data_IF_180025069288
#
_entry.id   IF_180025069288
#
_cell.length_a   1.000
_cell.length_b   1.000
_cell.length_c   1.000
_cell.angle_alpha   90.00
_cell.angle_beta   90.00
_cell.angle_gamma   90.00
#
_symmetry.space_group_name_H-M   'P 1'
#
loop_
_entity.id
_entity.type
_entity.pdbx_description
1 polymer ?
#
# COMPACT_ATOMS: atom_id res chain seq x y z
N UNK A 1 -27.59 -7.89 19.19
CA UNK A 1 -26.55 -6.72 19.42
C UNK A 1 -25.74 -6.62 17.95
N UNK A 2 -25.27 -4.96 18.10
CA UNK A 2 -24.19 -4.38 17.25
C UNK A 2 -23.30 -5.59 16.58
N UNK A 3 -22.82 -6.22 17.43
CA UNK A 3 -21.41 -7.17 16.86
C UNK A 3 -22.44 -8.63 16.58
N UNK A 4 -23.40 -8.75 16.54
CA UNK A 4 -24.04 -10.46 15.87
C UNK A 4 -24.94 -9.35 14.68
N UNK A 5 -25.02 -8.44 14.41
CA UNK A 5 -24.73 -7.50 12.74
C UNK A 5 -23.84 -7.09 12.22
N UNK A 6 -22.59 -7.24 12.79
CA UNK A 6 -21.61 -7.07 11.93
C UNK A 6 -20.98 -8.86 11.84
N UNK A 7 -21.14 -9.30 12.62
CA UNK A 7 -20.82 -10.87 12.49
C UNK A 7 -21.70 -11.05 11.38
N UNK A 8 -23.36 -10.94 11.03
CA UNK A 8 -23.80 -11.19 10.19
C UNK A 8 -23.64 -10.79 8.98
N UNK A 9 -23.47 -9.39 9.17
CA UNK A 9 -22.66 -9.04 7.48
C UNK A 9 -21.50 -9.66 7.16
N UNK A 10 -20.39 -9.71 7.96
CA UNK A 10 -18.98 -10.21 7.57
C UNK A 10 -19.82 -11.73 7.01
N UNK A 11 -20.49 -12.21 7.48
CA UNK A 11 -21.02 -14.23 7.15
C UNK A 11 -21.19 -13.76 6.09
N UNK A 12 -22.30 -13.03 5.69
CA UNK A 12 -22.75 -12.46 4.23
C UNK A 12 -22.21 -11.73 3.10
N UNK A 13 -20.89 -11.39 3.37
CA UNK A 13 -19.91 -10.70 2.54
C UNK A 13 -18.99 -12.04 2.39
N UNK A 14 -19.42 -12.58 2.86
CA UNK A 14 -17.87 -13.75 2.96
C UNK A 14 -16.81 -13.24 3.39
N UNK A 15 -16.71 -11.90 4.39
CA UNK A 15 -15.50 -11.45 4.58
C UNK A 15 -14.83 -12.05 5.90
N UNK A 16 -13.86 -12.10 6.13
CA UNK A 16 -13.19 -13.02 7.70
C UNK A 16 -12.37 -11.48 8.04
N UNK A 17 -11.58 -11.21 7.64
CA UNK A 17 -10.75 -10.03 7.93
C UNK A 17 -10.56 -8.88 6.68
N UNK A 18 -11.64 -7.93 7.21
CA UNK A 18 -11.50 -6.98 5.56
C UNK A 18 -10.28 -6.30 5.79
N UNK A 19 -9.27 -5.77 6.75
CA UNK A 19 -8.18 -5.34 6.76
C UNK A 19 -6.96 -6.32 6.28
N UNK A 20 -6.74 -7.32 6.32
CA UNK A 20 -5.99 -8.47 5.35
C UNK A 20 -6.20 -8.89 4.32
N UNK A 21 -7.43 -8.42 3.98
CA UNK A 21 -8.01 -8.87 2.82
C UNK A 21 -8.14 -8.17 1.73
N UNK A 22 -8.20 -6.66 1.91
CA UNK A 22 -7.61 -5.73 1.43
C UNK A 22 -6.10 -5.42 1.11
N UNK A 23 -5.53 -5.02 2.12
CA UNK A 23 -3.91 -5.74 2.02
C UNK A 23 -3.36 -6.73 0.93
N UNK A 24 -4.06 -7.84 0.60
CA UNK A 24 -3.67 -8.92 0.01
C UNK A 24 -3.89 -8.61 -1.22
N UNK A 25 -5.43 -8.25 -1.40
CA UNK A 25 -5.62 -7.81 -2.88
C UNK A 25 -5.16 -6.81 -3.10
N UNK A 26 -4.30 -5.66 -2.58
CA UNK A 26 -3.52 -4.76 -2.84
C UNK A 26 -1.91 -5.24 -3.40
N UNK A 27 -1.80 -5.96 -2.22
CA UNK A 27 -0.03 -6.60 -2.49
C UNK A 27 -0.04 -7.52 -4.42
N UNK A 28 -1.16 -8.68 -4.65
CA UNK A 28 -1.09 -9.18 -5.53
C UNK A 28 -1.65 -7.95 -7.19
N UNK A 29 -2.72 -6.79 -6.50
CA UNK A 29 -2.34 -6.03 -7.97
C UNK A 29 -1.20 -5.03 -8.10
N UNK A 30 -0.55 -4.88 -7.22
CA UNK A 30 0.91 -4.21 -7.32
C UNK A 30 1.60 -5.65 -7.61
N UNK A 31 1.91 -6.83 -7.53
CA UNK A 31 2.68 -8.10 -8.55
C UNK A 31 2.15 -8.16 -9.94
N UNK A 32 0.62 -7.64 -10.60
CA UNK A 32 -0.06 -8.03 -11.62
C UNK A 32 0.66 -6.85 -12.12
N UNK A 33 0.73 -5.55 -11.82
CA UNK A 33 0.96 -4.17 -12.32
C UNK A 33 2.82 -4.67 -13.29
N UNK A 34 3.43 -4.96 -12.03
CA UNK A 34 4.76 -5.36 -12.09
C UNK A 34 4.68 -6.13 -13.59
N UNK A 35 4.09 -7.51 -13.20
CA UNK A 35 4.24 -8.41 -14.39
C UNK A 35 3.40 -7.93 -15.97
N UNK A 36 2.21 -7.19 -15.89
CA UNK A 36 1.94 -6.51 -17.06
C UNK A 36 3.15 -5.45 -17.56
N UNK A 37 3.87 -4.68 -16.68
CA UNK A 37 5.37 -3.79 -17.43
C UNK A 37 6.41 -4.74 -17.86
N UNK A 38 6.41 -6.10 -17.27
CA UNK A 38 7.92 -6.55 -17.60
C UNK A 38 7.15 -7.41 -18.89
N UNK A 39 6.20 -8.26 -19.06
CA UNK A 39 5.46 -8.35 -20.39
C UNK A 39 5.62 -7.85 -21.62
N UNK A 40 5.06 -6.18 -21.06
CA UNK A 40 4.97 -5.12 -22.34
C UNK A 40 6.44 -4.88 -22.56
N UNK A 41 7.37 -4.79 -21.69
CA UNK A 41 8.46 -4.32 -22.27
C UNK A 41 9.39 -5.55 -22.99
N UNK A 42 9.54 -7.00 -22.67
CA UNK A 42 9.44 -7.96 -23.05
C UNK A 42 8.93 -7.95 -25.00
N UNK A 43 7.60 -7.94 -24.13
CA UNK A 43 7.02 -8.15 -26.00
C UNK A 43 7.45 -6.51 -26.77
N UNK A 44 7.47 -5.58 -26.44
CA UNK A 44 8.24 -4.13 -27.21
C UNK A 44 9.77 -5.15 -27.30
N UNK A 45 10.52 -5.38 -26.72
CA UNK A 45 11.86 -5.46 -27.21
C UNK A 45 11.75 -7.07 -28.27
N UNK A 46 11.45 -7.85 -27.86
CA UNK A 46 11.18 -8.82 -28.85
C UNK A 46 10.51 -8.22 -30.14
N UNK A 47 9.52 -7.96 -30.30
CA UNK A 47 9.19 -6.84 -31.70
C UNK A 47 10.11 -6.29 -32.11
N UNK A 48 11.02 -5.20 -31.68
CA UNK A 48 11.97 -4.49 -32.21
C UNK A 48 13.19 -5.77 -32.37
N UNK A 49 13.41 -6.67 -31.94
CA UNK A 49 14.77 -7.53 -32.75
C UNK A 49 14.04 -7.93 -33.56
N UNK A 50 12.54 -8.71 -33.76
CA UNK A 50 12.17 -9.62 -34.56
C UNK A 50 12.29 -8.59 -36.01
N UNK A 51 12.13 -7.11 -36.07
CA UNK A 51 12.14 -6.08 -37.12
C UNK A 51 13.36 -5.74 -37.36
N UNK A 52 14.29 -5.89 -36.54
CA UNK A 52 15.70 -5.68 -37.11
C UNK A 52 16.30 -7.23 -37.74
N UNK A 53 16.02 -8.41 -36.94
CA UNK A 53 16.09 -9.47 -37.79
C UNK A 53 15.57 -9.88 -39.26
N UNK A 54 14.60 -9.21 -39.29
CA UNK A 54 13.86 -9.52 -40.74
C UNK A 54 14.74 -8.08 -41.37
N UNK A 55 15.03 -7.14 -41.66
CA UNK A 55 15.55 -6.42 -42.33
C UNK A 55 16.53 -7.05 -42.54
N UNK A 56 18.27 -7.41 -41.69
CA UNK A 56 19.25 -8.32 -42.47
C UNK A 56 18.93 -9.74 -42.78
N UNK A 57 17.73 -10.15 -42.64
CA UNK A 57 17.83 -11.64 -43.76
C UNK A 57 17.62 -11.33 -45.28
N UNK A 58 18.20 -12.36 -45.93
CA UNK A 58 18.50 -11.88 -47.37
C UNK A 58 17.03 -12.63 -47.79
N UNK A 59 16.93 -12.78 -49.01
CA UNK A 59 15.98 -13.28 -49.37
C UNK A 59 15.24 -14.66 -49.73
N UNK A 60 16.58 -15.58 -49.38
CA UNK A 60 16.10 -16.99 -48.84
C UNK A 60 15.86 -17.29 -47.67
N UNK A 61 16.43 -16.43 -46.51
CA UNK A 61 15.81 -16.46 -45.37
C UNK A 61 14.33 -16.04 -45.12
N UNK A 62 14.10 -14.54 -45.45
CA UNK A 62 13.00 -14.79 -45.95
C UNK A 62 11.66 -15.15 -46.11
N UNK A 63 11.62 -15.95 -47.80
CA UNK A 63 11.20 -17.19 -48.14
C UNK A 63 11.17 -18.50 -47.12
N UNK A 64 11.84 -18.92 -45.84
CA UNK A 64 11.87 -19.67 -45.29
C UNK A 64 10.71 -19.84 -44.06
N UNK A 65 10.88 -18.28 -43.79
CA UNK A 65 9.57 -18.04 -42.55
C UNK A 65 8.86 -17.98 -43.25
N UNK A 66 8.46 -18.09 -44.24
CA UNK A 66 7.41 -17.59 -44.68
C UNK A 66 6.64 -19.12 -45.77
N UNK A 67 7.15 -20.03 -46.14
CA UNK A 67 6.77 -21.52 -46.29
C UNK A 67 5.78 -22.07 -45.18
N UNK A 68 4.98 -22.38 -45.67
CA UNK A 68 3.92 -23.00 -45.28
C UNK A 68 4.16 -24.40 -44.42
N UNK A 69 4.86 -24.82 -44.53
CA UNK A 69 5.57 -26.10 -43.23
C UNK A 69 5.90 -25.44 -42.23
N UNK A 70 6.82 -24.38 -42.07
CA UNK A 70 7.62 -23.57 -41.95
C UNK A 70 6.61 -22.73 -40.55
N UNK A 71 5.71 -22.28 -40.93
CA UNK A 71 4.46 -21.04 -40.80
C UNK A 71 3.81 -22.04 -39.73
N UNK A 72 3.29 -23.40 -40.19
CA UNK A 72 2.57 -24.15 -39.45
C UNK A 72 3.18 -24.49 -38.52
N UNK A 73 4.46 -24.82 -37.99
CA UNK A 73 5.18 -25.35 -37.15
C UNK A 73 5.39 -24.42 -36.16
N UNK A 74 5.84 -22.89 -36.94
CA UNK A 74 5.88 -22.01 -35.46
C UNK A 74 4.33 -21.42 -34.90
N UNK A 75 3.42 -21.53 -36.00
CA UNK A 75 1.99 -21.68 -34.87
C UNK A 75 1.32 -22.71 -34.14
N UNK A 76 1.90 -23.50 -34.28
CA UNK A 76 1.93 -25.23 -32.95
C UNK A 76 3.03 -24.42 -31.93
N UNK A 77 4.32 -23.72 -32.04
CA UNK A 77 4.86 -23.67 -31.45
C UNK A 77 4.57 -22.56 -30.05
N UNK A 78 4.06 -21.60 -31.14
CA UNK A 78 3.40 -20.12 -30.50
C UNK A 78 2.19 -20.82 -29.28
N UNK A 79 1.07 -21.43 -29.79
CA UNK A 79 0.09 -21.84 -28.76
C UNK A 79 0.38 -22.78 -28.29
N UNK A 80 1.78 -23.55 -27.86
CA UNK A 80 2.34 -24.80 -27.01
C UNK A 80 2.73 -23.28 -25.71
N UNK A 81 3.62 -22.18 -26.30
CA UNK A 81 4.26 -21.70 -25.49
C UNK A 81 3.36 -20.38 -24.62
N UNK A 82 2.58 -20.15 -25.24
CA UNK A 82 0.80 -19.78 -24.18
C UNK A 82 0.50 -20.46 -23.76
N UNK A 83 0.01 -21.61 -24.08
CA UNK A 83 -0.46 -23.05 -22.43
C UNK A 83 0.97 -23.00 -21.51
N UNK A 84 1.96 -22.77 -22.20
CA UNK A 84 2.89 -22.70 -20.74
C UNK A 84 3.09 -21.44 -19.99
N UNK A 85 3.27 -20.86 -20.77
CA UNK A 85 2.72 -19.63 -19.91
C UNK A 85 1.43 -19.25 -18.78
N UNK A 86 0.51 -19.71 -19.46
CA UNK A 86 -0.95 -19.68 -18.63
C UNK A 86 -0.78 -20.82 -18.13
N UNK A 87 -0.85 -21.98 -17.83
CA UNK A 87 0.21 -22.97 -16.48
C UNK A 87 1.05 -22.68 -15.51
N UNK A 88 2.02 -22.22 -15.92
CA UNK A 88 2.89 -21.40 -15.20
C UNK A 88 2.38 -19.87 -14.29
N UNK A 89 1.82 -19.42 -14.92
CA UNK A 89 1.25 -18.57 -14.36
C UNK A 89 0.01 -18.31 -12.90
N UNK A 90 -0.93 -19.57 -13.21
CA UNK A 90 -1.83 -20.34 -12.77
C UNK A 90 -1.50 -21.30 -11.54
N UNK A 91 -0.21 -21.83 -11.78
CA UNK A 91 0.37 -23.05 -10.91
C UNK A 91 0.60 -22.93 -9.61
N UNK A 92 -0.72 -23.31 -8.83
CA UNK A 92 -0.78 -23.03 -7.48
C UNK A 92 -1.27 -24.84 -7.46
N UNK A 93 0.26 -25.60 -7.48
CA UNK A 93 -0.48 -26.88 -6.69
C UNK A 93 -0.99 -27.85 -7.22
N UNK A 94 -1.25 -27.95 -8.27
CA UNK A 94 -1.65 -29.32 -8.65
C UNK A 94 -1.45 -30.17 -9.70
N UNK A 95 -1.25 -31.68 -9.40
CA UNK A 95 -0.04 -32.39 -9.60
C UNK A 95 -0.46 -32.71 -11.40
N UNK A 96 -1.84 -32.46 -11.50
CA UNK A 96 -2.14 -32.75 -13.06
C UNK A 96 -1.42 -31.89 -14.19
N UNK A 97 -1.05 -30.45 -13.90
CA UNK A 97 -0.32 -29.21 -14.24
C UNK A 97 0.49 -29.43 -14.33
N UNK A 98 1.44 -30.23 -13.72
CA UNK A 98 3.07 -30.47 -14.16
C UNK A 98 3.19 -31.24 -14.80
N UNK A 99 2.05 -32.65 -15.02
CA UNK A 99 2.14 -33.36 -16.25
C UNK A 99 2.21 -33.25 -17.44
N UNK A 100 0.84 -31.95 -17.45
CA UNK A 100 0.46 -31.30 -19.24
C UNK A 100 1.37 -30.22 -19.57
N UNK A 101 2.22 -29.49 -18.41
CA UNK A 101 3.13 -28.31 -18.24
C UNK A 101 4.57 -29.14 -19.01
N UNK A 102 4.90 -30.59 -17.90
CA UNK A 102 6.23 -31.01 -18.59
C UNK A 102 5.83 -31.47 -20.13
N UNK A 103 4.79 -31.91 -20.71
CA UNK A 103 4.46 -32.51 -21.97
C UNK A 103 4.50 -31.61 -23.01
N UNK A 104 4.04 -30.01 -22.82
CA UNK A 104 4.20 -28.83 -23.29
C UNK A 104 5.70 -28.56 -23.56
N UNK A 105 6.43 -28.51 -22.86
CA UNK A 105 7.58 -28.34 -22.82
C UNK A 105 8.92 -29.29 -23.78
N UNK A 106 8.21 -30.74 -23.47
CA UNK A 106 8.67 -31.74 -24.40
C UNK A 106 8.49 -31.53 -25.83
N UNK A 107 7.13 -31.41 -26.36
CA UNK A 107 6.98 -30.94 -27.59
C UNK A 107 7.59 -29.72 -28.10
N UNK A 108 7.19 -28.37 -27.04
CA UNK A 108 7.94 -26.96 -27.72
C UNK A 108 9.48 -27.57 -28.12
N UNK A 109 10.16 -28.43 -26.99
CA UNK A 109 11.46 -28.89 -27.56
C UNK A 109 11.80 -29.87 -29.00
N UNK A 110 10.75 -30.40 -29.14
CA UNK A 110 10.77 -31.39 -30.51
C UNK A 110 10.58 -30.33 -31.95
N UNK A 111 9.31 -29.29 -31.19
CA UNK A 111 9.31 -28.46 -32.71
C UNK A 111 10.27 -27.76 -33.00
N UNK A 112 10.93 -26.70 -32.14
CA UNK A 112 12.08 -26.27 -32.22
C UNK A 112 12.91 -26.95 -33.21
N UNK A 113 13.33 -28.44 -32.46
CA UNK A 113 13.96 -29.05 -33.45
C UNK A 113 14.36 -29.54 -34.97
N UNK A 114 12.35 -29.56 -35.05
CA UNK A 114 11.55 -30.26 -36.57
C UNK A 114 12.15 -28.69 -37.24
N UNK A 115 11.81 -27.54 -36.47
CA UNK A 115 12.09 -25.76 -37.11
C UNK A 115 13.69 -25.96 -37.27
N UNK A 116 14.51 -26.21 -36.60
CA UNK A 116 16.22 -25.96 -37.38
C UNK A 116 16.33 -27.24 -38.00
N UNK A 117 15.60 -28.21 -38.38
CA UNK A 117 15.94 -29.17 -39.16
C UNK A 117 15.28 -28.85 -40.30
N UNK A 118 14.11 -28.45 -40.39
CA UNK A 118 13.78 -27.33 -42.18
C UNK A 118 14.41 -26.10 -42.32
N UNK A 119 15.38 -25.55 -41.33
CA UNK A 119 15.74 -24.26 -41.91
C UNK A 119 17.20 -24.90 -42.69
N UNK A 120 17.91 -26.00 -41.86
CA UNK A 120 19.14 -26.50 -42.40
C UNK A 120 19.06 -27.08 -43.59
N UNK A 121 17.40 -27.81 -43.77
CA UNK A 121 16.98 -28.33 -45.06
C UNK A 121 17.12 -27.56 -46.34
N UNK A 122 16.67 -26.56 -46.32
CA UNK A 122 16.40 -24.77 -46.85
C UNK A 122 17.34 -24.45 -47.21
N UNK A 123 18.29 -24.03 -46.31
CA UNK A 123 19.41 -23.30 -46.51
C UNK A 123 20.66 -23.55 -47.32
N UNK A 124 20.84 -23.59 -48.77
CA UNK A 124 21.43 -24.27 -49.92
C UNK A 124 22.99 -23.28 -49.50
N UNK A 125 23.08 -22.27 -49.12
CA UNK A 125 24.43 -21.04 -48.70
C UNK A 125 24.41 -20.91 -47.46
N UNK A 126 25.45 -21.60 -46.75
CA UNK A 126 25.89 -21.35 -45.46
C UNK A 126 26.12 -20.14 -44.81
N UNK A 127 26.44 -19.08 -45.48
CA UNK A 127 26.72 -18.14 -44.95
C UNK A 127 25.96 -16.65 -45.97
N UNK A 128 25.13 -15.21 -45.32
CA UNK A 128 24.84 -14.55 -46.11
C UNK A 128 25.60 -13.62 -46.43
N UNK A 129 25.84 -12.88 -47.37
CA UNK A 129 26.62 -11.40 -48.23
C UNK A 129 27.37 -10.70 -47.28
N UNK A 130 26.97 -10.63 -46.33
CA UNK A 130 27.75 -10.19 -44.67
C UNK A 130 28.31 -11.27 -44.05
N UNK A 131 29.01 -12.37 -44.26
CA UNK A 131 29.25 -13.28 -43.57
C UNK A 131 28.93 -13.97 -42.56
N UNK A 132 27.65 -13.99 -42.32
CA UNK A 132 26.43 -14.16 -41.26
C UNK A 132 26.18 -15.72 -41.08
N UNK A 133 26.22 -16.77 -40.48
CA UNK A 133 25.39 -17.88 -40.75
C UNK A 133 23.57 -17.46 -40.92
N UNK A 134 23.19 -17.89 -41.67
CA UNK A 134 22.01 -17.86 -42.45
C UNK A 134 21.37 -18.87 -41.24
N UNK A 135 21.29 -19.63 -41.02
CA UNK A 135 20.51 -20.42 -40.14
C UNK A 135 20.20 -19.94 -38.36
N UNK A 136 21.99 -19.08 -38.23
CA UNK A 136 21.54 -18.28 -36.78
C UNK A 136 20.81 -17.24 -36.75
N UNK A 137 20.91 -16.76 -37.84
CA UNK A 137 19.73 -15.79 -38.40
C UNK A 137 18.45 -15.71 -37.82
N UNK A 138 18.10 -17.13 -38.56
CA UNK A 138 16.80 -17.92 -38.28
C UNK A 138 16.16 -18.83 -36.84
N UNK A 139 17.30 -18.96 -36.53
CA UNK A 139 17.12 -19.51 -35.17
C UNK A 139 16.86 -18.52 -34.21
N UNK A 140 17.44 -17.04 -34.27
CA UNK A 140 17.06 -15.87 -33.76
C UNK A 140 16.40 -15.22 -33.73
N UNK A 141 15.74 -15.49 -35.27
CA UNK A 141 13.85 -14.93 -35.35
C UNK A 141 13.24 -15.48 -34.61
N UNK A 142 13.43 -17.05 -34.94
CA UNK A 142 12.42 -18.31 -34.31
C UNK A 142 12.12 -17.97 -32.68
N UNK A 143 13.24 -17.90 -31.87
CA UNK A 143 13.53 -17.67 -30.49
C UNK A 143 12.64 -16.43 -30.12
N UNK A 144 13.16 -14.97 -31.13
CA UNK A 144 12.21 -14.23 -30.58
C UNK A 144 11.07 -14.21 -30.65
N UNK A 145 10.71 -14.50 -31.53
CA UNK A 145 9.37 -15.05 -32.00
C UNK A 145 8.69 -15.83 -31.12
N UNK A 146 9.31 -16.92 -30.43
CA UNK A 146 8.81 -17.29 -29.31
C UNK A 146 8.50 -16.74 -28.03
N UNK A 147 9.53 -15.77 -27.80
CA UNK A 147 9.30 -14.84 -26.70
C UNK A 147 8.03 -14.11 -26.85
N UNK A 148 7.94 -13.13 -27.95
CA UNK A 148 7.40 -12.63 -28.33
C UNK A 148 5.93 -13.04 -28.25
N UNK A 149 5.63 -14.26 -28.66
CA UNK A 149 4.20 -14.46 -28.15
C UNK A 149 4.43 -15.45 -26.77
N UNK A 150 4.98 -15.60 -25.71
CA UNK A 150 5.22 -15.83 -24.65
C UNK A 150 5.20 -14.34 -23.70
N UNK A 151 5.42 -13.51 -24.18
CA UNK A 151 5.46 -11.68 -23.70
C UNK A 151 3.75 -11.59 -24.12
N UNK A 152 3.58 -11.76 -25.16
CA UNK A 152 1.90 -11.50 -25.56
C UNK A 152 1.22 -12.37 -24.50
N UNK A 153 1.17 -13.49 -23.90
CA UNK A 153 0.41 -14.60 -23.59
C UNK A 153 0.53 -13.72 -22.05
N UNK A 154 1.56 -13.71 -21.60
CA UNK A 154 1.80 -13.25 -20.13
C UNK A 154 1.05 -11.63 -19.71
N UNK A 155 1.23 -10.97 -20.87
CA UNK A 155 0.68 -9.92 -20.99
C UNK A 155 -0.92 -9.60 -20.75
N UNK A 156 -1.15 -10.38 -21.69
CA UNK A 156 -2.83 -11.20 -21.41
C UNK A 156 -3.42 -12.12 -20.27
N UNK A 157 -2.56 -12.50 -19.83
CA UNK A 157 -2.59 -13.48 -18.73
C UNK A 157 -3.03 -12.23 -17.19
N UNK A 158 -1.69 -11.31 -17.16
CA UNK A 158 -1.78 -10.06 -16.37
C UNK A 158 -2.58 -9.20 -16.10
N UNK A 159 -3.13 -9.17 -17.60
CA UNK A 159 -4.44 -8.26 -17.59
C UNK A 159 -5.70 -8.39 -16.93
N UNK A 160 -6.02 -9.74 -17.91
CA UNK A 160 -7.44 -10.28 -17.08
C UNK A 160 -7.05 -10.71 -15.45
N UNK A 161 -5.78 -10.76 -15.25
CA UNK A 161 -5.67 -10.63 -13.49
C UNK A 161 -5.96 -9.36 -12.95
N UNK A 162 -5.87 -8.80 -13.73
CA UNK A 162 -5.76 -7.52 -13.07
C UNK A 162 -7.42 -6.96 -12.94
N UNK A 163 -7.76 -6.95 -13.99
CA UNK A 163 -9.28 -6.76 -14.70
C UNK A 163 -10.10 -7.39 -13.09
N UNK A 164 -9.96 -8.64 -12.97
CA UNK A 164 -10.55 -9.49 -11.79
C UNK A 164 -10.63 -8.80 -10.49
N UNK A 165 -8.72 -8.77 -10.13
CA UNK A 165 -8.51 -8.10 -9.06
C UNK A 165 -9.53 -6.74 -8.90
N UNK A 166 -9.71 -5.96 -10.04
CA UNK A 166 -10.70 -4.71 -10.14
C UNK A 166 -11.46 -5.00 -9.78
N UNK A 167 -12.46 -5.87 -10.28
CA UNK A 167 -14.15 -6.48 -10.04
C UNK A 167 -13.66 -6.57 -8.34
N UNK A 168 -13.23 -7.43 -7.78
CA UNK A 168 -12.69 -7.40 -6.23
C UNK A 168 -13.07 -6.61 -5.43
N UNK A 169 -11.91 -6.06 -5.47
CA UNK A 169 -11.65 -4.21 -5.06
C UNK A 169 -13.26 -2.95 -5.10
N UNK A 170 -13.70 -3.31 -6.40
CA UNK A 170 -15.16 -2.39 -6.39
C UNK A 170 -16.20 -3.37 -5.49
N UNK A 171 -16.00 -4.72 -5.08
CA UNK A 171 -17.11 -5.26 -4.35
C UNK A 171 -16.70 -4.68 -3.15
N UNK A 172 -15.41 -5.10 -2.66
CA UNK A 172 -15.05 -5.07 -1.07
C UNK A 172 -14.89 -3.30 -1.21
N UNK A 173 -14.96 -2.41 -1.63
CA UNK A 173 -14.83 -0.93 -1.25
C UNK A 173 -16.10 -0.57 -0.54
N UNK A 174 -17.20 -0.65 -0.70
CA UNK A 174 -18.65 -0.59 -0.13
C UNK A 174 -18.78 -1.52 0.97
N UNK A 175 -18.12 -2.85 1.09
CA UNK A 175 -18.14 -3.38 2.10
C UNK A 175 -17.37 -2.95 3.21
N UNK A 176 -16.09 -2.20 3.03
CA UNK A 176 -15.45 -2.10 4.08
C UNK A 176 -15.72 -0.61 4.73
N UNK A 177 -16.24 -0.01 3.96
CA UNK A 177 -16.74 1.35 4.61
C UNK A 177 -18.21 0.92 5.45
N UNK A 178 -18.90 -0.03 5.18
CA UNK A 178 -19.82 -0.40 5.98
C UNK A 178 -19.38 -0.95 7.15
N UNK A 179 -18.07 -2.39 7.32
CA UNK A 179 -17.81 -2.89 8.27
C UNK A 179 -17.56 -1.19 9.35
N UNK A 180 -16.67 -0.82 8.86
CA UNK A 180 -15.48 0.93 9.40
C UNK A 180 -16.65 1.49 10.11
N UNK A 181 -18.02 1.59 9.50
CA UNK A 181 -19.25 1.99 10.10
C UNK A 181 -19.82 1.55 11.41
N UNK A 182 -20.29 0.23 11.12
CA UNK A 182 -20.50 -0.73 12.11
C UNK A 182 -19.33 -1.07 13.14
N UNK A 183 -18.34 -1.09 12.80
CA UNK A 183 -16.79 -1.11 13.90
C UNK A 183 -16.87 0.30 15.18
N UNK A 184 -17.45 1.66 14.40
CA UNK A 184 -17.33 2.63 15.19
C UNK A 184 -18.54 2.70 15.72
N UNK A 185 -20.19 2.20 15.41
CA UNK A 185 -21.10 2.02 16.07
C UNK A 185 -21.11 1.45 17.30
N UNK A 186 -20.01 0.37 17.52
CA UNK A 186 -20.07 -0.91 18.07
C UNK A 186 -19.09 -0.50 19.59
N UNK A 187 -17.79 0.65 19.06
CA UNK A 187 -17.24 1.48 19.63
C UNK A 187 -17.90 2.32 20.65
N UNK A 188 -18.86 3.27 20.13
CA UNK A 188 -19.83 4.25 19.79
C UNK A 188 -20.32 3.84 21.42
N UNK A 189 -21.13 2.03 21.36
CA UNK A 189 -21.84 1.93 22.46
C UNK A 189 -21.39 1.47 23.42
N UNK A 190 -20.25 0.50 23.55
CA UNK A 190 -19.38 0.01 24.05
C UNK A 190 -18.73 1.10 25.01
N UNK A 191 -18.55 2.52 24.56
CA UNK A 191 -17.74 3.77 25.16
C UNK A 191 -18.88 3.81 26.29
N UNK A 192 -20.45 4.62 25.56
CA UNK A 192 -21.51 4.79 26.03
C UNK A 192 -22.17 3.78 27.23
N UNK A 193 -21.73 2.41 27.04
CA UNK A 193 -22.29 1.79 28.09
C UNK A 193 -21.26 1.91 29.47
N UNK A 194 -20.02 1.67 29.06
CA UNK A 194 -19.13 1.72 30.21
C UNK A 194 -19.22 3.08 31.06
N UNK A 195 -19.22 4.04 30.47
CA UNK A 195 -19.92 5.57 31.37
C UNK A 195 -21.02 5.17 31.87
N UNK A 196 -21.80 4.82 31.36
CA UNK A 196 -23.33 4.64 32.31
C UNK A 196 -23.04 3.67 33.82
N UNK A 197 -22.17 2.72 33.07
CA UNK A 197 -22.20 1.52 34.34
C UNK A 197 -21.44 2.46 35.30
N UNK A 198 -20.06 3.20 34.51
CA UNK A 198 -19.24 3.99 35.59
C UNK A 198 -20.35 4.84 36.80
N UNK A 199 -21.35 5.54 36.05
CA UNK A 199 -22.16 6.66 36.22
C UNK A 199 -22.72 6.00 37.49
N UNK A 200 -23.34 4.44 36.75
CA UNK A 200 -24.22 3.65 37.73
C UNK A 200 -23.35 3.25 39.38
N UNK A 201 -22.24 2.95 39.06
CA UNK A 201 -21.39 2.84 40.03
C UNK A 201 -21.06 3.54 40.90
N UNK A 202 -20.87 4.79 40.61
CA UNK A 202 -20.73 5.66 41.40
C UNK A 202 -21.82 6.15 42.03
N UNK A 203 -23.23 6.00 41.80
CA UNK A 203 -24.33 6.40 41.98
C UNK A 203 -24.60 5.06 43.17
N UNK A 204 -24.08 3.80 42.76
CA UNK A 204 -24.71 2.99 44.30
C UNK A 204 -23.90 3.38 44.98
N UNK A 205 -22.49 3.85 45.28
CA UNK A 205 -21.24 3.73 46.37
C UNK A 205 -21.46 4.90 46.69
N UNK A 206 -22.02 5.99 46.30
CA UNK A 206 -22.73 7.10 46.69
C UNK A 206 -23.53 6.87 48.12
N UNK A 207 -24.88 6.06 47.22
CA UNK A 207 -25.90 5.44 48.39
C UNK A 207 -25.60 4.87 49.03
N UNK A 208 -24.73 3.91 49.09
CA UNK A 208 -24.52 2.67 50.33
C UNK A 208 -23.23 4.01 51.06
N UNK A 209 -22.65 4.73 50.72
CA UNK A 209 -22.14 5.90 52.00
C UNK A 209 -23.29 6.83 52.77
N UNK A 210 -24.22 7.21 52.22
CA UNK A 210 -25.02 7.67 52.58
C UNK A 210 -25.77 6.88 53.45
N UNK A 211 -26.06 5.61 53.36
CA UNK A 211 -26.82 4.53 54.45
C UNK A 211 -25.74 4.43 55.54
N UNK A 212 -24.23 4.23 55.29
CA UNK A 212 -23.36 3.68 56.22
C UNK A 212 -23.15 4.86 57.01
N UNK A 213 -23.19 6.45 56.15
CA UNK A 213 -23.14 7.80 57.04
C UNK A 213 -24.24 8.27 58.25
N UNK A 214 -25.61 7.99 57.22
CA UNK A 214 -26.63 8.01 58.51
C UNK A 214 -27.12 7.49 59.55
N UNK A 215 -26.31 6.66 59.60
CA UNK A 215 -26.30 5.41 60.69
C UNK A 215 -25.43 5.81 61.97
N UNK A 216 -24.04 6.51 61.35
CA UNK A 216 -23.31 7.36 62.53
C UNK A 216 -23.14 8.76 62.58
N UNK A 217 -23.84 9.27 62.16
CA UNK A 217 -23.49 11.30 62.29
C UNK A 217 -23.97 11.41 63.77
N UNK A 218 -22.92 11.39 64.64
CA UNK A 218 -22.92 11.91 66.08
C UNK A 218 -22.54 13.22 66.36
N UNK A 219 -23.15 14.23 66.27
CA UNK A 219 -22.85 15.64 66.52
C UNK A 219 -21.53 15.19 67.59
N UNK A 220 -20.85 15.66 66.87
CA UNK A 220 -18.87 15.17 67.76
C UNK A 220 -19.13 16.85 68.67
N UNK A 221 -19.33 17.92 68.17
CA UNK A 221 -18.92 19.19 68.81
C UNK A 221 -20.61 19.95 68.45
N UNK A 222 -21.05 20.68 68.93
CA UNK A 222 -22.11 22.26 68.63
C UNK A 222 -21.16 22.85 68.10
N UNK A 223 -22.27 23.32 67.11
CA UNK A 223 -21.22 24.62 66.50
C UNK A 223 -21.16 25.73 67.63
N UNK A 224 -19.75 26.06 68.04
CA UNK A 224 -19.45 27.14 68.45
C UNK A 224 -19.12 28.75 67.76
N UNK A 225 -19.53 29.96 68.05
CA UNK A 225 -19.66 30.93 67.48
C UNK A 225 -17.65 31.09 67.91
N UNK A 226 -16.74 31.58 66.67
CA UNK A 226 -15.89 31.94 66.35
C UNK A 226 -15.24 32.49 67.48
N UNK A 227 -14.73 32.66 68.66
CA UNK A 227 -14.35 33.84 70.08
C UNK A 227 -13.74 34.59 69.33
N UNK A 228 -12.33 34.29 68.17
CA UNK A 228 -11.52 35.73 67.88
C UNK A 228 -11.85 35.39 66.37
N UNK A 229 -11.89 37.19 65.57
CA UNK A 229 -11.85 36.84 64.08
C UNK A 229 -10.17 36.15 63.82
N UNK A 230 -10.08 35.64 62.66
CA UNK A 230 -8.89 35.04 62.85
C UNK A 230 -7.68 36.69 61.28
N UNK A 231 -7.04 36.58 62.74
CA UNK A 231 -6.25 37.64 62.35
C UNK A 231 -5.56 37.94 61.00
N UNK A 232 -5.77 38.52 60.03
CA UNK A 232 -5.70 38.83 58.69
C UNK A 232 -4.09 39.16 59.10
N UNK A 233 -2.78 38.84 58.85
CA UNK A 233 -1.72 39.26 58.68
C UNK A 233 -1.69 40.60 58.09
N UNK A 234 -2.24 41.61 58.41
CA UNK A 234 -2.26 43.17 57.83
C UNK A 234 -0.60 43.56 57.44
N UNK A 235 0.03 43.08 58.54
CA UNK A 235 1.56 43.72 58.27
C UNK A 235 2.05 43.36 56.98
N UNK A 236 1.61 42.07 56.79
CA UNK A 236 2.17 41.03 55.45
C UNK A 236 1.38 42.05 54.12
N UNK A 237 0.43 42.08 54.17
CA UNK A 237 -0.38 42.43 53.02
C UNK A 237 0.07 43.90 52.02
N UNK A 238 0.50 44.84 53.80
CA UNK A 238 1.07 46.04 53.31
C UNK A 238 2.34 46.21 52.91
N UNK A 239 2.98 44.97 53.78
CA UNK A 239 4.80 44.84 53.15
C UNK A 239 4.39 44.48 51.84
N UNK A 240 3.76 43.12 51.01
CA UNK A 240 3.77 43.05 49.57
C UNK A 240 3.19 43.99 49.04
N UNK A 241 2.27 44.82 49.56
CA UNK A 241 1.81 46.41 48.64
C UNK A 241 2.76 46.65 48.14
N UNK A 242 4.01 47.26 48.89
CA UNK A 242 4.66 48.35 49.51
C UNK A 242 5.65 47.66 48.21
N UNK A 243 6.30 46.44 48.06
CA UNK A 243 7.06 45.47 47.10
C UNK A 243 6.72 46.11 45.99
N UNK A 244 5.29 45.52 45.67
CA UNK A 244 4.84 45.21 44.58
C UNK A 244 4.68 46.95 43.73
N UNK A 245 4.07 47.93 44.48
CA UNK A 245 4.62 49.27 43.89
C UNK A 245 5.53 49.35 43.39
N UNK A 246 6.54 49.30 44.51
CA UNK A 246 8.04 49.56 43.95
C UNK A 246 8.37 49.17 42.77
N UNK A 247 7.94 47.66 42.75
CA UNK A 247 8.34 46.95 41.01
C UNK A 247 7.89 47.47 40.14
N UNK A 248 7.14 47.76 39.97
CA UNK A 248 5.65 48.39 39.13
C UNK A 248 6.50 49.57 38.78
N UNK A 249 6.89 50.56 39.93
CA UNK A 249 7.97 52.13 39.26
C UNK A 249 9.11 51.38 38.89
N UNK A 250 9.68 50.70 39.37
CA UNK A 250 11.28 50.27 38.69
C UNK A 250 10.81 49.88 37.06
N UNK A 251 10.27 48.74 37.04
CA UNK A 251 9.86 48.29 35.77
C UNK A 251 9.41 49.45 34.48
N UNK A 252 8.49 50.32 35.02
CA UNK A 252 7.91 51.59 34.31
C UNK A 252 8.96 52.70 34.09
N UNK A 253 10.06 52.64 35.07
CA UNK A 253 11.65 53.22 34.62
C UNK A 253 12.37 52.97 34.05
N UNK A 254 12.30 51.67 33.71
CA UNK A 254 13.13 50.80 32.90
C UNK A 254 12.47 50.75 31.49
N UNK A 255 11.60 50.83 31.80
CA UNK A 255 10.64 51.02 30.35
C UNK A 255 10.92 52.20 29.77
N UNK A 256 10.62 53.31 30.28
CA UNK A 256 10.82 54.86 30.09
C UNK A 256 12.36 54.46 29.55
N UNK A 257 13.04 54.51 29.97
CA UNK A 257 14.79 54.04 29.49
C UNK A 257 15.27 53.53 28.58
N UNK A 258 14.59 52.51 28.61
CA UNK A 258 14.43 51.22 27.21
C UNK A 258 14.08 52.26 25.58
N UNK A 259 12.83 52.71 26.01
CA UNK A 259 12.45 53.91 25.02
C UNK A 259 13.23 54.53 25.09
N UNK A 260 13.71 55.94 25.83
CA UNK A 260 14.66 56.70 25.69
C UNK A 260 15.54 56.52 24.54
N UNK A 261 15.55 57.17 23.54
CA UNK A 261 16.58 57.30 22.31
C UNK A 261 17.24 58.35 22.08
N UNK A 262 17.05 59.19 23.64
CA UNK A 262 18.49 60.17 23.78
C UNK A 262 19.57 59.85 23.79
N UNK A 263 20.40 60.49 22.93
CA UNK A 263 21.95 60.33 23.19
C UNK A 263 22.36 61.17 24.65
N UNK A 264 22.25 60.27 25.96
CA UNK A 264 22.48 60.77 27.36
C UNK A 264 23.66 60.81 28.00
N UNK A 265 24.51 59.31 27.39
CA UNK A 265 25.42 59.22 27.63
C UNK A 265 26.86 58.55 26.82
N UNK A 266 27.67 59.09 27.24
CA UNK A 266 29.16 59.11 25.73
C UNK A 266 29.27 57.83 25.35
N UNK A 267 29.11 56.28 26.38
CA UNK A 267 29.27 55.24 25.83
C UNK A 267 28.05 54.55 24.99
N UNK A 268 26.69 55.44 25.65
CA UNK A 268 26.20 54.62 24.39
C UNK A 268 25.84 55.57 23.19
N UNK A 269 26.32 57.15 22.77
CA UNK A 269 26.51 57.36 21.88
C UNK A 269 27.91 56.91 20.87
N UNK A 270 28.77 56.31 21.26
CA UNK A 270 29.40 55.35 20.99
C UNK A 270 29.14 54.17 20.34
N UNK A 271 28.18 53.29 20.74
CA UNK A 271 27.90 52.53 20.42
C UNK A 271 26.66 52.46 19.40
N UNK A 272 26.19 53.85 19.03
CA UNK A 272 25.07 53.70 18.03
C UNK A 272 25.38 54.49 17.07
N UNK A 273 26.53 55.76 17.23
CA UNK A 273 27.51 56.32 16.08
C UNK A 273 28.98 55.62 15.27
N UNK A 274 28.91 54.55 15.84
CA UNK A 274 30.13 53.79 15.44
C UNK A 274 31.57 53.71 15.86
#
# INVERSE_FOLDING_TARGET
TEEEDLTKYNVEKRVINYLDETKEIAAINKEYALREQDAMFALNSSRSMLDELERHMDSNAKQIIKNMEFVGKIKEASDITGRISEVEAMSDSNNKDITALNNNKKRLSELKKELSELTDAYVGHKYSKEGVLRTNIIDQWLEQTLLYEKAKAELLIAQNSRQELNERYVFFAPVGTTIKQKERMINFTERNYLTVLHSYNEALLRKKNLEMTSATLKVLNEPTYPISPHSTNRKQIIIAACIGSFLIIVALLLLIEMLDRTLRDADRTKRVTG
#
